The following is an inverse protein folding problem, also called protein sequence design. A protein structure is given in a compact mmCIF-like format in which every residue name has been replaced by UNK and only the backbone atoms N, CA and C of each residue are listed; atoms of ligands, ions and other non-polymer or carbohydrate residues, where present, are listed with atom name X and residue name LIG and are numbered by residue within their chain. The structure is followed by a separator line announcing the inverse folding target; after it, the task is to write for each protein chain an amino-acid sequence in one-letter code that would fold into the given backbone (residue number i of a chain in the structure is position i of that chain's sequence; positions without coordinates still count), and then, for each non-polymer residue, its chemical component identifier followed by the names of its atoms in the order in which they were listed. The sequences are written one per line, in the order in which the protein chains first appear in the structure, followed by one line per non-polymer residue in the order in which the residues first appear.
data_IF_791693878200
#
_entry.id   IF_791693878200
#
_cell.length_a   1.000
_cell.length_b   1.000
_cell.length_c   1.000
_cell.angle_alpha   90.00
_cell.angle_beta   90.00
_cell.angle_gamma   90.00
#
_symmetry.space_group_name_H-M   'P 1'
#
loop_
_entity.id
_entity.type
_entity.pdbx_description
1 polymer ?
#
# COMPACT_ATOMS: atom_id res chain seq x y z
N UNK A 1 19.24 -19.24 -1.99
CA UNK A 1 18.42 -18.76 -0.57
C UNK A 1 19.63 -19.11 0.76
N UNK A 2 19.65 -17.77 1.09
CA UNK A 2 20.69 -17.72 2.30
C UNK A 2 20.21 -17.15 3.46
N UNK A 3 19.34 -18.01 4.69
CA UNK A 3 18.54 -18.22 5.58
C UNK A 3 20.01 -16.88 6.80
N UNK A 4 19.36 -16.10 6.75
CA UNK A 4 19.53 -14.85 7.67
C UNK A 4 18.41 -14.96 8.57
N UNK A 5 18.69 -14.76 10.08
CA UNK A 5 17.80 -15.00 11.06
C UNK A 5 16.50 -14.23 11.21
N UNK A 6 16.40 -12.91 10.42
CA UNK A 6 15.23 -12.39 10.23
C UNK A 6 14.50 -12.69 8.40
N UNK A 7 15.59 -13.58 7.83
CA UNK A 7 14.54 -14.02 6.77
C UNK A 7 13.73 -13.24 5.59
N UNK A 8 15.08 -11.93 5.41
CA UNK A 8 14.62 -10.60 4.19
C UNK A 8 14.91 -9.99 4.22
N UNK A 9 16.41 -10.23 3.07
CA UNK A 9 16.55 -9.29 2.53
C UNK A 9 16.24 -9.03 0.51
N UNK A 10 15.03 -7.92 1.03
CA UNK A 10 14.70 -7.32 -0.30
C UNK A 10 15.17 -6.69 -1.07
N UNK A 11 15.25 -7.25 -2.39
CA UNK A 11 16.18 -6.18 -3.45
C UNK A 11 14.98 -5.75 -4.37
N UNK A 12 15.10 -4.81 -4.84
CA UNK A 12 13.91 -4.33 -5.87
C UNK A 12 14.07 -5.48 -7.14
N UNK A 13 14.97 -5.93 -7.29
CA UNK A 13 15.16 -7.75 -8.21
C UNK A 13 13.85 -8.57 -7.98
N UNK A 14 13.68 -8.75 -5.96
CA UNK A 14 13.04 -10.13 -5.43
C UNK A 14 11.21 -9.48 -6.06
N UNK A 15 10.83 -8.18 -5.76
CA UNK A 15 10.01 -7.50 -5.99
C UNK A 15 9.04 -7.55 -7.42
N UNK A 16 10.13 -8.17 -8.65
CA UNK A 16 9.96 -8.77 -10.18
C UNK A 16 7.97 -9.35 -10.46
N UNK A 17 8.32 -10.62 -9.37
CA UNK A 17 7.25 -10.91 -9.63
C UNK A 17 5.81 -10.46 -9.51
N UNK A 18 5.82 -9.47 -8.33
CA UNK A 18 4.75 -8.38 -8.17
C UNK A 18 4.89 -6.92 -8.64
N UNK A 19 5.73 -6.72 -9.07
CA UNK A 19 6.18 -5.30 -9.59
C UNK A 19 4.55 -4.67 -10.16
N UNK A 20 3.83 -5.34 -10.95
CA UNK A 20 2.10 -4.76 -11.27
C UNK A 20 1.80 -4.46 -10.05
N UNK A 21 1.31 -5.12 -9.04
CA UNK A 21 0.70 -4.93 -8.03
C UNK A 21 1.17 -3.58 -7.11
N UNK A 22 2.85 -3.39 -6.79
CA UNK A 22 3.25 -2.55 -6.17
C UNK A 22 3.32 -1.11 -6.96
N UNK A 23 3.39 -1.15 -8.19
CA UNK A 23 3.26 0.09 -9.14
C UNK A 23 2.22 0.56 -9.19
N UNK A 24 0.90 -0.72 -9.05
CA UNK A 24 -0.43 0.12 -9.19
C UNK A 24 -1.14 0.79 -7.89
N UNK A 25 -0.14 -0.01 -6.98
CA UNK A 25 -0.73 0.74 -5.22
C UNK A 25 0.02 2.17 -4.93
N UNK A 26 1.21 1.90 -5.68
CA UNK A 26 2.26 3.13 -5.78
C UNK A 26 1.27 4.62 -6.68
N UNK A 27 0.68 4.06 -7.56
CA UNK A 27 -0.16 4.80 -8.74
C UNK A 27 -1.45 5.44 -7.70
N UNK A 28 -2.29 4.63 -7.19
CA UNK A 28 -3.16 4.91 -6.16
C UNK A 28 -2.71 5.63 -5.02
N UNK A 29 -1.54 5.52 -4.11
CA UNK A 29 -1.13 6.22 -3.60
C UNK A 29 -1.22 7.83 -3.76
N UNK A 30 -0.24 7.95 -5.09
CA UNK A 30 -0.12 9.44 -5.47
C UNK A 30 -1.47 10.08 -5.87
N UNK A 31 -2.33 9.36 -5.99
CA UNK A 31 -3.71 9.93 -6.68
C UNK A 31 -4.49 9.93 -5.40
N UNK A 32 -4.36 9.63 -4.61
CA UNK A 32 -4.82 9.60 -3.15
C UNK A 32 -4.19 10.72 -2.26
N UNK A 33 -2.78 10.82 -2.52
CA UNK A 33 -2.15 11.88 -1.92
C UNK A 33 -2.18 13.22 -2.47
N UNK A 34 -2.61 13.06 -3.54
CA UNK A 34 -2.81 14.55 -4.29
C UNK A 34 -4.28 14.81 -4.17
N UNK A 35 -5.54 14.15 -3.90
CA UNK A 35 -6.77 14.19 -3.44
C UNK A 35 -6.69 14.64 -1.57
N UNK A 36 -5.84 14.20 -1.10
CA UNK A 36 -6.01 14.29 0.29
C UNK A 36 -5.25 16.14 0.11
N UNK A 37 -4.51 16.49 -0.12
CA UNK A 37 -3.89 17.64 -0.50
C UNK A 37 -4.80 18.66 -1.02
N UNK A 38 -5.87 18.20 -1.97
CA UNK A 38 -6.84 19.19 -2.42
C UNK A 38 -7.67 19.52 -1.83
N UNK A 39 -8.29 18.67 -1.25
CA UNK A 39 -9.40 18.42 0.00
C UNK A 39 -9.73 19.12 1.18
N UNK A 40 -8.26 18.83 2.13
CA UNK A 40 -8.08 19.82 3.47
C UNK A 40 -8.85 18.70 4.18
N UNK A 41 -8.45 17.91 4.45
CA UNK A 41 -9.52 17.16 5.52
C UNK A 41 -8.48 17.61 7.34
N UNK A 42 -7.65 17.79 7.00
CA UNK A 42 -7.23 18.32 7.72
C UNK A 42 -6.14 19.76 7.94
N UNK A 43 -5.92 20.33 9.25
CA UNK A 43 -5.18 21.77 9.19
C UNK A 43 -3.98 21.82 8.53
N UNK A 44 -3.10 20.46 8.67
CA UNK A 44 -1.91 20.44 7.40
C UNK A 44 -2.22 19.85 6.29
N UNK A 45 -1.63 20.58 4.96
CA UNK A 45 -1.87 19.95 4.34
C UNK A 45 -1.13 18.73 4.01
N UNK A 46 0.20 18.89 4.57
CA UNK A 46 0.86 17.14 4.56
C UNK A 46 0.23 16.48 5.48
N UNK A 47 -0.46 16.41 6.19
CA UNK A 47 -1.56 15.53 7.02
C UNK A 47 -2.80 15.13 6.03
N UNK A 48 -3.39 15.93 5.41
CA UNK A 48 -3.85 15.80 4.76
C UNK A 48 -3.66 14.86 3.54
N UNK A 49 -2.60 15.04 3.06
CA UNK A 49 -1.72 14.26 2.11
C UNK A 49 -1.35 13.28 2.18
N UNK A 50 -1.05 13.21 3.47
CA UNK A 50 -0.57 11.77 4.04
C UNK A 50 -2.09 10.86 4.18
N UNK A 51 -2.80 10.99 5.08
CA UNK A 51 -4.02 10.82 4.83
C UNK A 51 -4.76 10.05 3.65
N UNK A 52 -4.74 11.07 2.92
CA UNK A 52 -5.02 10.50 1.30
C UNK A 52 -4.58 9.39 0.67
N UNK A 53 -3.08 9.60 0.38
CA UNK A 53 -2.58 8.06 -0.12
C UNK A 53 -2.20 6.90 0.80
N UNK A 54 -2.12 7.13 2.42
CA UNK A 54 -2.35 6.10 3.35
C UNK A 54 -4.29 5.28 2.58
N UNK A 55 -5.08 6.09 2.95
CA UNK A 55 -6.50 5.75 3.00
C UNK A 55 -6.83 4.97 1.69
N UNK A 56 -5.70 5.55 0.40
CA UNK A 56 -5.83 5.03 -0.49
C UNK A 56 -5.66 3.64 -1.12
N UNK A 57 -4.46 3.34 -0.11
CA UNK A 57 -3.42 2.37 -0.35
C UNK A 57 -3.83 1.09 -0.07
N UNK A 58 -5.01 0.54 0.61
CA UNK A 58 -5.72 -0.92 0.93
C UNK A 58 -6.49 -0.93 -0.24
N UNK A 59 -7.63 0.00 -0.43
CA UNK A 59 -8.25 -0.43 -1.47
C UNK A 59 -6.99 -0.90 -3.32
N UNK A 60 -6.03 -0.23 -3.70
CA UNK A 60 -5.53 -0.13 -4.68
C UNK A 60 -4.89 -1.53 -3.88
N UNK A 61 -4.10 -1.98 -2.96
CA UNK A 61 -4.06 -3.10 -3.20
C UNK A 61 -4.64 -4.40 -3.43
N UNK A 62 -6.06 -4.11 -2.98
CA UNK A 62 -7.26 -5.24 -3.34
C UNK A 62 -6.96 -5.12 -4.87
N UNK A 63 -7.82 -4.06 -5.36
CA UNK A 63 -7.75 -3.51 -7.09
C UNK A 63 -6.68 -4.51 -7.61
N UNK A 64 -5.59 -3.77 -7.52
CA UNK A 64 -4.23 -4.39 -7.73
C UNK A 64 -4.13 -5.95 -7.82
N UNK A 65 -4.81 -6.51 -6.83
CA UNK A 65 -3.63 -7.87 -6.73
C UNK A 65 -5.21 -8.72 -7.24
N UNK A 66 -6.65 -8.49 -7.70
CA UNK A 66 -7.44 -8.90 -8.23
C UNK A 66 -7.16 -9.09 -9.67
N UNK A 67 -6.72 -7.40 -10.17
CA UNK A 67 -5.93 -7.27 -11.34
C UNK A 67 -5.02 -8.18 -11.60
N UNK A 68 -4.03 -8.23 -10.84
CA UNK A 68 -2.64 -9.38 -10.99
C UNK A 68 -3.21 -11.00 -11.06
N UNK A 69 -4.34 -11.08 -10.17
CA UNK A 69 -4.42 -12.54 -10.44
C UNK A 69 -5.51 -12.99 -11.68
N UNK A 70 -5.52 -12.06 -12.45
CA UNK A 70 -6.82 -11.83 -13.39
C UNK A 70 -5.36 -11.74 -14.74
N UNK A 71 -4.19 -11.24 -14.66
CA UNK A 71 -3.77 -11.80 -15.69
C UNK A 71 -2.39 -12.25 -15.61
N UNK A 72 -2.05 -12.28 -14.40
CA UNK A 72 -0.73 -13.03 -13.73
C UNK A 72 -1.07 -14.16 -12.96
N UNK A 73 -1.77 -14.85 -12.60
CA UNK A 73 -2.14 -15.69 -11.76
C UNK A 73 -1.20 -16.45 -11.35
N UNK A 74 -0.14 -17.03 -11.85
CA UNK A 74 1.04 -17.64 -11.02
C UNK A 74 2.11 -16.97 -10.15
N UNK A 75 2.32 -15.65 -11.09
CA UNK A 75 3.22 -14.48 -10.11
C UNK A 75 2.92 -14.49 -8.95
N UNK A 76 0.94 -14.36 -8.65
CA UNK A 76 0.62 -14.09 -6.85
C UNK A 76 0.76 -15.55 -6.08
N UNK A 77 0.34 -16.47 -6.88
CA UNK A 77 0.31 -17.86 -6.29
C UNK A 77 1.66 -18.53 -6.34
N UNK A 78 3.12 -18.07 -6.25
CA UNK A 78 4.33 -18.70 -6.24
C UNK A 78 4.92 -17.69 -5.49
N UNK A 79 4.04 -16.04 -5.03
CA UNK A 79 4.68 -15.57 -3.99
C UNK A 79 3.52 -14.74 -3.18
N UNK A 80 2.86 -15.99 -2.44
CA UNK A 80 1.93 -15.77 -1.43
C UNK A 80 2.20 -15.00 0.04
N UNK A 81 3.72 -15.27 0.27
CA UNK A 81 4.24 -14.87 1.63
C UNK A 81 4.82 -13.26 1.06
N UNK A 82 5.09 -12.88 -0.19
CA UNK A 82 5.58 -11.41 0.13
C UNK A 82 4.09 -10.47 -0.30
N UNK A 83 2.86 -11.32 -1.03
CA UNK A 83 1.73 -10.63 -1.35
C UNK A 83 1.24 -10.19 -0.10
N UNK A 84 1.21 -11.08 0.99
CA UNK A 84 0.84 -11.59 2.93
C UNK A 84 1.26 -10.29 3.20
N UNK A 85 2.85 -10.46 3.16
CA UNK A 85 3.55 -8.52 4.26
C UNK A 85 3.04 -7.07 3.33
N UNK A 86 3.05 -7.45 2.13
CA UNK A 86 2.62 -6.36 1.36
C UNK A 86 1.05 -5.74 1.69
N UNK A 87 0.04 -7.13 1.73
CA UNK A 87 -1.43 -6.76 2.48
C UNK A 87 -1.48 -5.87 3.90
N UNK A 88 -0.43 -6.52 4.70
CA UNK A 88 -0.37 -6.45 6.14
C UNK A 88 -0.07 -5.04 6.20
N UNK A 89 1.28 -4.60 5.54
CA UNK A 89 1.89 -2.77 5.44
C UNK A 89 0.53 -2.47 4.61
N UNK A 90 0.08 -2.42 4.05
CA UNK A 90 -1.58 -1.66 3.20
C UNK A 90 -2.45 -1.71 4.16
N UNK A 91 -2.82 -2.28 4.96
CA UNK A 91 -3.64 -2.55 5.91
C UNK A 91 -3.24 -1.99 7.01
N UNK A 92 -2.07 -1.93 7.76
CA UNK A 92 -1.87 -1.04 8.53
C UNK A 92 -1.38 0.40 8.02
N UNK A 93 -1.45 0.67 7.16
CA UNK A 93 -1.37 2.09 6.56
C UNK A 93 -2.94 3.01 6.71
N UNK A 94 -3.72 1.72 5.94
CA UNK A 94 -5.20 1.95 5.82
C UNK A 94 -5.68 2.12 7.63
N UNK A 95 -5.41 1.50 8.52
CA UNK A 95 -5.73 1.50 9.43
C UNK A 95 -5.89 2.57 10.29
N UNK A 96 -4.38 2.98 10.25
CA UNK A 96 -3.52 4.31 10.70
C UNK A 96 -4.53 4.94 10.22
N UNK A 97 -4.50 5.72 9.08
CA UNK A 97 -5.17 6.78 8.18
C UNK A 97 -6.70 6.57 8.47
N UNK A 98 -7.80 5.41 9.05
CA UNK A 98 -8.62 5.60 10.09
C UNK A 98 -9.01 5.99 11.29
N UNK A 99 -7.79 5.75 12.32
CA UNK A 99 -7.22 5.91 13.51
C UNK A 99 -7.22 7.67 13.77
N UNK A 100 -6.34 8.22 12.19
CA UNK A 100 -5.86 9.81 12.66
C UNK A 100 -7.25 10.71 13.09
N UNK A 101 -8.28 10.70 12.46
CA UNK A 101 -9.58 11.34 12.96
C UNK A 101 -9.96 11.23 14.31
N UNK A 102 -9.70 9.91 14.95
CA UNK A 102 -10.23 10.00 16.06
C UNK A 102 -9.26 9.93 17.14
N UNK A 103 -8.61 9.84 16.53
CA UNK A 103 -6.78 10.17 17.62
C UNK A 103 -6.79 12.14 18.01
N UNK A 104 -7.86 12.78 16.93
CA UNK A 104 -7.50 14.29 17.38
C UNK A 104 -6.79 14.92 16.38
N UNK A 105 -6.30 13.99 15.01
CA UNK A 105 -5.88 15.05 14.13
C UNK A 105 -6.94 15.81 13.24
N UNK A 106 -6.88 17.20 13.21
CA UNK A 106 -7.47 17.92 12.61
C UNK A 106 -8.86 18.98 13.87
N UNK A 107 -8.45 18.49 15.11
CA UNK A 107 -8.85 19.53 16.08
C UNK A 107 -7.92 20.75 16.13
#
# INVERSE_FOLDING_TARGET
MRDDHFGFNYTWADLAPIRGLVAFVIVFQFIGLGLGALFHRFPSTLDSAWFGGAIATLPAFVGGLLLQLKLNRPSITQNKRMVWHFGLVATALFVFALAMPILGYGE
#
